data_IF_707588269973
#
_entry.id   IF_707588269973
#
_cell.length_a   1.000
_cell.length_b   1.000
_cell.length_c   1.000
_cell.angle_alpha   90.00
_cell.angle_beta   90.00
_cell.angle_gamma   90.00
#
_symmetry.space_group_name_H-M   'P 1'
#
loop_
_entity.id
_entity.type
_entity.pdbx_description
1 polymer ?
#
# COMPACT_ATOMS: atom_id res chain seq x y z
N UNK A 1 14.56 -10.32 12.91
CA UNK A 1 15.32 -10.67 11.52
C UNK A 1 16.54 -9.73 11.24
N UNK A 2 17.73 -10.07 11.44
CA UNK A 2 18.33 -9.62 10.63
C UNK A 2 18.72 -9.22 9.69
N UNK A 3 19.23 -8.22 9.11
CA UNK A 3 19.28 -7.53 8.12
C UNK A 3 20.06 -9.21 6.38
N UNK A 4 20.33 -10.05 7.23
CA UNK A 4 20.74 -11.12 6.13
C UNK A 4 19.31 -11.74 5.43
N UNK A 5 18.21 -11.65 5.59
CA UNK A 5 17.36 -11.68 4.37
C UNK A 5 16.67 -10.44 3.55
N UNK A 6 17.80 -9.21 4.01
CA UNK A 6 17.46 -8.06 2.77
C UNK A 6 18.12 -8.08 1.73
N UNK A 7 17.73 -7.87 1.22
CA UNK A 7 18.61 -7.33 -0.47
C UNK A 7 19.25 -8.42 -1.28
N UNK A 8 18.99 -9.35 -1.22
CA UNK A 8 19.52 -10.69 -2.21
C UNK A 8 18.64 -11.81 -1.86
N UNK A 9 18.04 -12.58 -2.85
CA UNK A 9 17.95 -13.56 -3.07
C UNK A 9 18.01 -15.33 -2.67
N UNK A 10 19.34 -14.49 -3.20
CA UNK A 10 20.49 -15.98 -3.15
C UNK A 10 20.56 -16.79 -1.98
N UNK A 11 20.06 -16.93 -1.00
CA UNK A 11 19.68 -17.15 0.08
C UNK A 11 18.49 -18.44 -0.41
N UNK A 12 18.03 -18.38 -1.36
CA UNK A 12 16.61 -19.06 -1.59
C UNK A 12 17.36 -20.27 -2.70
N UNK A 13 16.50 -21.48 -1.80
CA UNK A 13 16.86 -22.74 -2.60
C UNK A 13 15.37 -22.83 -3.47
N UNK A 14 15.47 -24.07 -4.34
CA UNK A 14 14.31 -24.34 -4.96
C UNK A 14 13.52 -24.93 -3.98
N UNK A 15 12.57 -24.50 -4.22
CA UNK A 15 10.76 -25.24 -3.40
C UNK A 15 10.26 -26.07 -4.54
N UNK A 16 10.61 -27.59 -3.83
CA UNK A 16 10.16 -28.65 -4.12
C UNK A 16 8.45 -28.72 -3.68
N UNK A 17 8.21 -28.29 -2.87
CA UNK A 17 6.98 -28.52 -2.42
C UNK A 17 5.72 -27.43 -2.81
N UNK A 18 4.81 -27.76 -3.70
CA UNK A 18 3.99 -27.06 -4.16
C UNK A 18 3.25 -26.08 -3.47
N UNK A 19 2.99 -24.71 -4.03
CA UNK A 19 2.37 -23.77 -2.64
C UNK A 19 0.83 -23.95 -2.68
N UNK A 20 0.60 -23.81 -1.69
CA UNK A 20 -1.00 -23.76 -1.21
C UNK A 20 -1.61 -22.18 -2.30
N UNK A 21 -2.69 -22.61 -2.37
CA UNK A 21 -3.59 -21.52 -3.34
C UNK A 21 -3.90 -19.94 -2.24
N UNK A 22 -3.37 -18.98 -2.28
CA UNK A 22 -3.17 -17.62 -1.35
C UNK A 22 -4.81 -17.33 -2.16
N UNK A 23 -5.67 -16.92 -1.39
CA UNK A 23 -7.05 -16.21 -1.90
C UNK A 23 -7.24 -15.00 -2.21
N UNK A 24 -6.14 -14.17 -1.48
CA UNK A 24 -6.72 -12.84 -1.64
C UNK A 24 -5.92 -11.92 -0.20
N UNK A 25 -6.20 -10.89 -0.25
CA UNK A 25 -5.75 -10.00 0.62
C UNK A 25 -6.86 -10.25 1.81
N UNK A 26 -6.43 -10.61 2.90
CA UNK A 26 -7.56 -10.98 4.36
C UNK A 26 -7.65 -9.54 4.53
N UNK A 27 -6.37 -8.56 4.86
CA UNK A 27 -6.27 -7.34 5.21
C UNK A 27 -4.67 -6.88 5.15
N UNK A 28 -5.17 -5.67 4.85
CA UNK A 28 -3.67 -4.57 4.54
C UNK A 28 -3.58 -4.07 5.83
N UNK A 29 -2.14 -3.69 6.56
CA UNK A 29 -2.36 -3.04 7.93
C UNK A 29 -1.09 -2.19 7.95
N UNK A 30 -1.57 -0.73 8.59
CA UNK A 30 -0.65 0.53 8.42
C UNK A 30 -0.42 0.83 9.96
N UNK A 31 1.01 1.77 10.19
CA UNK A 31 0.68 2.38 11.09
C UNK A 31 0.07 3.77 11.28
N UNK A 32 -1.02 4.14 11.77
CA UNK A 32 -1.36 5.51 12.49
C UNK A 32 -1.32 6.15 13.27
N UNK A 33 -1.01 7.89 12.88
CA UNK A 33 -0.43 8.93 14.06
C UNK A 33 -1.53 8.83 15.46
N UNK A 34 -2.82 8.86 15.24
CA UNK A 34 -4.04 9.04 15.90
C UNK A 34 -5.12 8.26 15.50
N UNK A 35 -5.98 7.28 16.27
CA UNK A 35 -7.30 6.27 16.04
C UNK A 35 -8.07 7.46 15.34
N UNK A 36 -8.66 8.72 15.84
CA UNK A 36 -9.73 9.05 15.55
C UNK A 36 -9.69 10.44 14.45
N UNK A 37 -8.55 10.72 13.76
CA UNK A 37 -7.84 11.27 13.01
C UNK A 37 -7.92 10.43 11.80
N UNK A 38 -7.96 8.80 12.02
CA UNK A 38 -7.90 8.13 11.19
C UNK A 38 -9.20 7.43 10.47
N UNK A 39 -10.20 7.04 11.63
CA UNK A 39 -11.34 7.07 11.40
C UNK A 39 -12.22 8.20 10.80
N UNK A 40 -12.31 9.20 10.93
CA UNK A 40 -12.38 10.65 10.48
C UNK A 40 -12.02 10.58 9.30
N UNK A 41 -10.66 10.36 8.21
CA UNK A 41 -10.68 10.48 7.29
C UNK A 41 -10.92 8.77 6.46
N UNK A 42 -10.57 7.65 7.05
CA UNK A 42 -11.13 6.51 6.26
C UNK A 42 -12.77 6.67 6.10
N UNK A 43 -13.47 6.72 7.16
CA UNK A 43 -14.78 6.79 7.64
C UNK A 43 -15.68 7.94 7.09
N UNK A 44 -15.56 9.58 7.73
CA UNK A 44 -16.44 10.51 7.12
C UNK A 44 -16.03 10.79 5.88
N UNK A 45 -14.74 11.12 5.07
CA UNK A 45 -14.09 11.38 4.01
C UNK A 45 -14.33 10.40 2.65
N UNK A 46 -13.27 9.45 3.22
CA UNK A 46 -13.74 8.06 2.08
C UNK A 46 -14.98 7.28 2.36
N UNK A 47 -15.70 7.05 3.23
CA UNK A 47 -17.08 6.34 3.39
C UNK A 47 -16.53 5.19 3.35
N UNK A 48 -15.68 4.52 4.06
CA UNK A 48 -15.65 2.82 4.52
C UNK A 48 -16.32 2.84 5.62
N UNK A 49 -16.70 1.14 5.62
CA UNK A 49 -17.61 0.83 7.33
C UNK A 49 -16.73 0.70 8.19
N UNK A 50 -16.88 1.36 8.98
CA UNK A 50 -16.41 1.02 10.83
C UNK A 50 -16.20 -0.80 10.96
N UNK A 51 -15.30 -1.48 10.98
CA UNK A 51 -16.04 -3.10 11.03
C UNK A 51 -15.69 -3.28 12.36
N UNK A 52 -14.15 -2.76 13.10
CA UNK A 52 -13.62 -3.28 14.82
C UNK A 52 -13.11 -1.71 14.60
N UNK A 53 -12.83 -1.74 16.08
CA UNK A 53 -11.40 -1.02 17.11
C UNK A 53 -11.37 -1.85 18.07
N UNK A 54 -10.08 -2.64 18.17
CA UNK A 54 -9.77 -3.65 19.49
C UNK A 54 -8.50 -2.75 19.90
N UNK A 55 -8.44 -2.81 21.38
CA UNK A 55 -7.83 -1.87 22.41
C UNK A 55 -7.03 -3.27 22.72
N UNK A 56 -5.97 -3.37 23.34
CA UNK A 56 -4.68 -3.98 23.71
C UNK A 56 -3.88 -3.26 24.86
N UNK A 57 -3.63 -4.08 25.92
CA UNK A 57 -3.49 -3.46 26.89
C UNK A 57 -1.62 -3.94 27.27
N UNK A 58 -1.25 -4.91 25.89
CA UNK A 58 0.07 -5.32 26.13
C UNK A 58 0.15 -5.68 24.78
N UNK A 59 1.40 -5.27 24.17
CA UNK A 59 2.01 -6.17 22.85
C UNK A 59 2.12 -7.39 22.69
N UNK A 60 2.30 -7.92 21.72
CA UNK A 60 2.61 -9.32 20.87
C UNK A 60 3.57 -10.18 21.81
N UNK A 61 4.47 -9.02 22.26
CA UNK A 61 5.70 -9.61 22.45
C UNK A 61 5.41 -9.80 24.13
N UNK A 62 4.24 -9.03 25.02
CA UNK A 62 3.80 -9.53 26.25
C UNK A 62 4.09 -7.94 27.20
N UNK A 63 5.06 -6.76 26.50
CA UNK A 63 4.88 -5.99 27.37
C UNK A 63 3.86 -5.14 27.24
N UNK A 64 3.98 -4.24 29.00
CA UNK A 64 3.21 -3.01 29.03
C UNK A 64 3.30 -1.85 28.09
N UNK A 65 2.98 -2.05 26.50
CA UNK A 65 2.81 -1.39 25.48
C UNK A 65 1.16 -1.27 24.62
N UNK A 66 0.41 -0.67 25.16
CA UNK A 66 -1.11 -0.44 24.87
C UNK A 66 -1.15 -0.25 23.85
N UNK A 67 -1.77 -0.52 22.84
CA UNK A 67 -2.13 -0.15 21.24
C UNK A 67 -3.59 -0.76 21.19
N UNK A 68 -3.77 -0.08 19.49
CA UNK A 68 -5.29 0.11 19.05
C UNK A 68 -5.44 -0.87 17.86
N UNK A 69 -6.07 -1.41 17.50
CA UNK A 69 -6.00 -2.10 15.88
C UNK A 69 -7.67 -1.92 15.37
N UNK A 70 -7.62 -0.79 14.17
CA UNK A 70 -8.90 -0.30 13.80
C UNK A 70 -8.59 -1.39 12.10
N UNK A 71 -10.14 -1.61 12.14
CA UNK A 71 -10.59 -2.15 10.88
C UNK A 71 -11.37 -1.28 9.81
N UNK A 72 -11.47 -1.32 8.66
CA UNK A 72 -12.42 -0.40 7.63
C UNK A 72 -12.77 -1.33 6.62
N UNK A 73 -13.83 -2.11 6.29
CA UNK A 73 -14.45 -2.98 5.37
C UNK A 73 -13.95 -2.39 4.40
N UNK A 74 -13.88 -2.91 3.20
CA UNK A 74 -14.18 -2.70 1.74
C UNK A 74 -15.67 -3.31 1.19
N UNK A 75 -15.93 -3.23 0.13
CA UNK A 75 -16.97 -3.41 -0.58
C UNK A 75 -16.75 -5.32 -0.96
N UNK A 76 -15.54 -5.98 -1.33
CA UNK A 76 -15.16 -7.14 -0.91
C UNK A 76 -15.59 -7.95 0.15
N UNK A 77 -15.43 -7.42 1.28
CA UNK A 77 -15.38 -7.96 2.08
C UNK A 77 -13.65 -7.80 2.53
N UNK A 78 -13.06 -7.28 2.43
CA UNK A 78 -11.51 -7.21 2.57
C UNK A 78 -11.52 -5.79 3.43
N UNK A 79 -10.49 -6.20 4.36
CA UNK A 79 -10.26 -4.73 5.19
C UNK A 79 -8.79 -3.99 5.05
N UNK A 80 -9.17 -2.70 5.08
CA UNK A 80 -7.94 -1.59 5.47
C UNK A 80 -7.88 -1.79 6.88
N UNK A 81 -6.55 -1.92 7.62
CA UNK A 81 -6.59 -1.57 9.09
C UNK A 81 -5.48 -0.89 9.64
N UNK A 82 -5.53 -0.31 10.57
CA UNK A 82 -4.61 0.47 10.95
C UNK A 82 -3.77 0.16 12.67
N UNK A 83 -2.69 0.50 12.95
CA UNK A 83 -2.37 0.09 14.69
C UNK A 83 -2.10 1.37 15.00
N UNK A 84 -3.03 2.42 15.88
CA UNK A 84 -2.26 2.98 16.65
C UNK A 84 -1.39 2.94 17.82
N UNK A 85 -0.36 3.02 17.95
CA UNK A 85 0.70 2.22 18.98
C UNK A 85 1.51 2.99 19.13
N UNK A 86 0.78 4.06 20.60
CA UNK A 86 2.12 5.29 20.84
C UNK A 86 3.78 4.97 21.55
N UNK A 87 3.69 4.11 21.45
CA UNK A 87 4.59 3.57 22.47
C UNK A 87 5.92 3.34 21.49
N UNK A 88 5.84 3.26 20.10
CA UNK A 88 6.88 3.00 19.15
C UNK A 88 6.12 4.15 17.98
N UNK A 89 5.93 5.20 18.13
CA UNK A 89 5.34 6.32 17.48
C UNK A 89 6.13 7.61 17.28
N UNK A 90 6.86 7.95 16.12
CA UNK A 90 7.55 9.07 15.98
C UNK A 90 7.75 9.99 14.77
N UNK A 91 7.88 11.19 14.65
CA UNK A 91 6.59 11.84 13.41
C UNK A 91 7.67 11.10 11.95
N UNK A 92 9.00 10.95 12.22
CA UNK A 92 10.02 10.33 11.48
C UNK A 92 8.71 8.80 10.35
N UNK A 93 7.84 8.06 11.36
CA UNK A 93 7.20 6.85 11.24
C UNK A 93 5.87 7.72 10.25
N UNK A 94 5.37 9.32 10.26
CA UNK A 94 4.44 9.52 9.56
C UNK A 94 4.69 10.60 8.89
N UNK A 95 5.94 10.93 8.03
CA UNK A 95 6.25 11.95 7.40
C UNK A 95 6.04 11.68 6.14
N UNK A 96 5.52 12.30 4.96
CA UNK A 96 4.64 12.28 4.12
C UNK A 96 6.15 11.37 3.28
N UNK A 97 5.88 10.53 2.44
CA UNK A 97 7.35 10.01 1.75
C UNK A 97 7.63 10.46 0.13
N UNK A 98 8.64 11.26 -0.26
CA UNK A 98 8.91 11.85 -1.13
C UNK A 98 8.78 10.72 -2.47
N UNK A 99 8.09 10.62 -2.99
CA UNK A 99 7.40 9.81 -4.41
C UNK A 99 6.10 9.15 -4.12
N UNK A 100 5.06 8.70 -4.72
CA UNK A 100 4.21 7.39 -4.80
C UNK A 100 4.94 6.40 -5.05
N UNK A 101 6.42 6.32 -6.09
CA UNK A 101 6.75 5.18 -6.02
C UNK A 101 7.60 4.49 -4.86
N UNK A 102 7.26 5.22 -3.52
CA UNK A 102 8.21 4.22 -2.42
C UNK A 102 6.73 3.55 -1.72
N UNK A 103 5.58 4.26 -1.71
CA UNK A 103 4.46 3.26 -1.08
C UNK A 103 2.96 4.12 -0.98
N UNK A 104 2.12 3.45 -1.99
CA UNK A 104 0.66 3.66 -2.16
C UNK A 104 0.30 2.57 -1.79
N UNK A 105 -0.82 2.56 -1.62
CA UNK A 105 -2.43 2.07 -2.13
C UNK A 105 -3.80 2.42 -2.41
N UNK A 106 -4.02 1.41 -3.54
CA UNK A 106 -5.04 1.86 -4.35
C UNK A 106 -6.50 1.30 -3.78
N UNK A 107 -7.52 2.19 -3.38
CA UNK A 107 -9.14 1.39 -3.96
C UNK A 107 -9.31 1.69 -5.35
N UNK A 108 -10.27 0.72 -5.49
CA UNK A 108 -11.35 0.71 -6.98
C UNK A 108 -12.59 1.00 -6.79
N UNK A 109 -12.64 2.07 -7.70
CA UNK A 109 -14.05 2.21 -8.05
C UNK A 109 -14.60 2.21 -9.21
N UNK A 110 -15.69 2.01 -9.63
CA UNK A 110 -16.18 1.60 -10.99
C UNK A 110 -16.25 2.34 -12.32
N UNK A 111 -16.42 4.17 -11.87
CA UNK A 111 -16.53 4.36 -13.21
C UNK A 111 -15.88 5.59 -12.90
N UNK A 112 -15.35 6.65 -13.70
CA UNK A 112 -15.14 8.15 -13.49
C UNK A 112 -15.27 9.12 -12.86
N UNK A 113 -16.65 8.79 -13.02
CA UNK A 113 -17.70 9.56 -12.39
C UNK A 113 -17.88 9.74 -10.58
N UNK A 114 -17.38 8.40 -10.66
CA UNK A 114 -16.99 7.74 -8.81
C UNK A 114 -16.16 8.23 -8.28
N UNK A 115 -14.77 8.26 -9.35
CA UNK A 115 -13.35 8.98 -8.83
C UNK A 115 -13.48 10.55 -8.64
N UNK A 116 -14.51 10.92 -9.64
CA UNK A 116 -14.76 12.81 -9.54
C UNK A 116 -15.11 13.04 -8.62
N UNK A 117 -16.64 12.54 -7.83
CA UNK A 117 -17.02 12.43 -6.60
C UNK A 117 -15.74 12.52 -5.32
N UNK A 118 -15.16 11.42 -4.97
CA UNK A 118 -14.12 11.71 -4.60
C UNK A 118 -13.14 12.52 -4.14
N UNK A 119 -12.73 13.61 -5.43
CA UNK A 119 -12.39 14.83 -5.96
C UNK A 119 -12.94 16.05 -5.40
N UNK A 120 -14.23 15.56 -5.30
CA UNK A 120 -14.84 16.88 -5.19
C UNK A 120 -15.21 16.34 -3.42
N UNK A 121 -15.05 15.25 -2.96
CA UNK A 121 -15.14 15.11 -1.04
C UNK A 121 -14.05 15.53 -0.64
N UNK A 122 -12.97 15.37 -1.42
CA UNK A 122 -11.63 15.60 -0.85
C UNK A 122 -11.13 17.10 -0.93
N UNK A 123 -11.80 17.55 -1.95
CA UNK A 123 -11.48 18.91 -1.92
C UNK A 123 -12.36 19.68 -1.10
N UNK A 124 -13.48 19.21 -0.57
CA UNK A 124 -14.95 20.09 0.26
C UNK A 124 -13.97 19.97 2.09
N UNK A 125 -13.31 18.67 1.92
CA UNK A 125 -12.60 18.20 3.02
C UNK A 125 -11.12 18.87 3.47
N UNK A 126 -10.86 19.54 2.22
CA UNK A 126 -9.61 20.24 2.27
C UNK A 126 -8.22 19.54 1.93
N UNK A 127 -8.64 18.58 1.44
CA UNK A 127 -7.19 17.94 1.25
C UNK A 127 -7.01 17.85 -0.13
N UNK A 128 -5.48 17.96 -0.08
CA UNK A 128 -4.60 17.41 -1.68
C UNK A 128 -4.83 16.91 -2.70
N UNK A 129 -5.70 16.73 -3.78
CA UNK A 129 -5.65 15.78 -4.38
C UNK A 129 -4.82 15.92 -5.85
N UNK A 130 -3.92 15.21 -6.57
CA UNK A 130 -3.06 15.08 -7.73
C UNK A 130 -4.27 14.43 -9.03
N UNK A 131 -3.89 14.46 -10.08
CA UNK A 131 -5.00 13.52 -11.32
C UNK A 131 -5.92 14.11 -11.28
N UNK A 132 -6.80 13.75 -12.23
CA UNK A 132 -6.44 12.38 -12.44
C UNK A 132 -4.78 12.25 -13.52
N UNK A 133 -4.84 10.95 -13.09
CA UNK A 133 -3.70 10.39 -14.22
C UNK A 133 -3.95 9.13 -14.81
N UNK A 134 -3.74 9.60 -16.35
CA UNK A 134 -3.78 8.50 -17.33
C UNK A 134 -2.45 7.18 -17.19
N UNK A 135 -2.47 6.28 -16.75
CA UNK A 135 -1.72 4.75 -16.92
C UNK A 135 -1.46 3.76 -17.43
N UNK A 136 -2.75 4.45 -18.94
CA UNK A 136 -2.90 3.38 -19.73
C UNK A 136 -4.02 2.34 -19.62
N UNK A 137 -3.82 1.63 -18.51
CA UNK A 137 -4.49 0.53 -18.11
C UNK A 137 -5.70 0.90 -17.24
N UNK A 138 -5.15 2.14 -16.51
CA UNK A 138 -6.23 2.69 -15.49
C UNK A 138 -6.07 4.05 -15.39
N UNK A 139 -7.32 4.41 -14.49
CA UNK A 139 -6.67 6.05 -14.35
C UNK A 139 -6.92 6.40 -13.03
N UNK A 140 -5.90 7.38 -12.03
CA UNK A 140 -5.62 7.20 -10.92
C UNK A 140 -6.05 8.46 -10.23
N UNK A 141 -6.00 8.95 -9.37
CA UNK A 141 -5.79 9.64 -8.39
C UNK A 141 -5.39 9.92 -7.17
N UNK A 142 -4.51 10.68 -6.57
CA UNK A 142 -3.72 10.18 -5.90
C UNK A 142 -3.53 11.45 -4.43
N UNK A 143 -3.45 11.19 -3.31
CA UNK A 143 -3.71 12.15 -1.96
C UNK A 143 -3.13 11.54 -0.87
N UNK A 144 -2.83 11.82 0.28
CA UNK A 144 -2.38 11.78 1.33
C UNK A 144 -3.11 11.67 2.70
N UNK A 145 -3.12 10.44 3.02
CA UNK A 145 -3.78 10.28 5.21
C UNK A 145 -3.42 11.43 5.76
N UNK A 146 -4.15 11.76 6.80
CA UNK A 146 -3.37 12.30 7.97
C UNK A 146 -1.84 11.92 8.27
N UNK A 147 -1.53 10.45 8.52
CA UNK A 147 -0.48 9.53 8.73
C UNK A 147 0.73 9.61 7.63
N UNK A 148 0.24 10.20 6.45
CA UNK A 148 1.78 10.59 5.72
C UNK A 148 1.26 9.19 4.28
N UNK A 149 0.50 8.69 4.62
CA UNK A 149 0.41 7.35 3.67
C UNK A 149 -0.48 7.76 2.57
N UNK A 150 0.67 7.39 1.52
CA UNK A 150 0.10 7.82 -0.12
C UNK A 150 -1.37 6.72 0.03
N UNK A 151 -2.38 7.67 -0.72
CA UNK A 151 -3.72 6.64 -0.62
C UNK A 151 -3.71 7.00 -2.44
N UNK A 152 -4.72 6.05 -3.21
CA UNK A 152 -4.76 6.24 -4.83
C UNK A 152 -6.78 5.65 -4.72
N UNK A 153 -7.07 6.32 -5.27
CA UNK A 153 -8.54 6.01 -6.36
C UNK A 153 -7.95 5.70 -7.64
N UNK A 154 -8.15 4.69 -8.35
CA UNK A 154 -7.90 3.92 -8.93
C UNK A 154 -9.70 3.45 -9.81
N UNK A 155 -9.84 3.70 -11.54
CA UNK A 155 -10.72 3.24 -12.20
C UNK A 155 -9.74 2.44 -13.48
N UNK A 156 -10.64 1.15 -13.28
CA UNK A 156 -9.84 0.21 -14.65
C UNK A 156 -10.19 1.01 -15.75
N UNK A 157 -9.23 0.70 -17.12
CA UNK A 157 -9.56 1.06 -18.50
C UNK A 157 -10.12 0.08 -19.30
N UNK A 158 -11.21 -0.33 -19.89
CA UNK A 158 -12.06 -1.12 -20.40
C UNK A 158 -11.00 -1.92 -21.14
N UNK A 159 -9.48 -1.98 -21.12
CA UNK A 159 -8.66 -2.47 -21.65
C UNK A 159 -7.33 -3.12 -20.57
N UNK A 160 -8.17 -2.89 -19.34
CA UNK A 160 -7.12 -2.76 -18.41
C UNK A 160 -6.61 -4.58 -18.34
N UNK A 161 -7.49 -5.60 -18.11
CA UNK A 161 -7.03 -7.41 -18.54
C UNK A 161 -6.92 -7.77 -19.84
N UNK A 162 -6.96 -6.69 -20.57
CA UNK A 162 -5.75 -7.33 -22.18
C UNK A 162 -4.46 -7.16 -21.98
N UNK A 163 -4.12 -5.54 -21.18
CA UNK A 163 -3.07 -5.02 -21.12
C UNK A 163 -2.32 -6.35 -20.02
N UNK A 164 -3.02 -6.28 -18.83
CA UNK A 164 -2.37 -6.74 -18.18
C UNK A 164 -1.89 -9.08 -18.28
N UNK A 165 -2.85 -9.12 -18.94
CA UNK A 165 -2.69 -10.19 -20.19
C UNK A 165 -1.50 -10.26 -20.46
N UNK A 166 -1.27 -9.88 -21.45
CA UNK A 166 -0.23 -9.15 -22.46
C UNK A 166 1.07 -8.83 -21.37
N UNK A 167 1.42 -7.87 -20.68
CA UNK A 167 2.07 -7.77 -20.11
C UNK A 167 2.83 -8.73 -19.55
N UNK A 168 1.75 -9.86 -18.32
CA UNK A 168 2.06 -11.02 -17.66
C UNK A 168 3.09 -12.11 -18.43
N UNK A 169 2.28 -12.41 -20.07
CA UNK A 169 3.15 -13.12 -20.97
C UNK A 169 4.15 -12.81 -21.13
N UNK A 170 4.60 -11.63 -20.79
CA UNK A 170 6.15 -10.62 -21.17
C UNK A 170 6.97 -10.95 -19.87
N UNK A 171 6.52 -10.79 -18.77
CA UNK A 171 7.09 -10.69 -17.44
C UNK A 171 8.38 -11.32 -17.40
N UNK A 172 8.67 -12.44 -17.94
CA UNK A 172 10.33 -12.67 -17.60
C UNK A 172 11.25 -12.01 -18.37
N UNK A 173 11.01 -12.10 -19.57
CA UNK A 173 11.59 -10.96 -20.80
C UNK A 173 11.80 -9.65 -20.26
N UNK A 174 10.79 -9.40 -19.57
CA UNK A 174 10.80 -7.90 -19.42
C UNK A 174 11.73 -7.11 -18.22
N UNK A 175 11.52 -8.09 -17.85
CA UNK A 175 13.05 -8.40 -15.87
C UNK A 175 14.14 -8.72 -16.27
N UNK A 176 14.22 -9.91 -17.50
CA UNK A 176 15.54 -10.09 -17.67
C UNK A 176 16.29 -8.33 -18.41
N UNK A 177 15.23 -8.02 -19.53
CA UNK A 177 16.05 -6.67 -20.13
C UNK A 177 15.89 -5.33 -18.93
N UNK A 178 15.18 -5.47 -17.78
CA UNK A 178 15.24 -4.32 -17.18
C UNK A 178 16.68 -4.54 -16.63
N UNK A 179 16.58 -5.81 -15.76
CA UNK A 179 17.88 -6.36 -15.04
C UNK A 179 19.28 -6.10 -15.59
N UNK A 180 19.38 -6.25 -16.78
CA UNK A 180 20.51 -6.13 -17.95
C UNK A 180 20.63 -4.83 -18.04
N UNK A 181 19.90 -3.54 -18.25
CA UNK A 181 20.03 -2.60 -17.90
C UNK A 181 20.13 -1.67 -17.03
N UNK A 182 19.43 -2.13 -15.68
CA UNK A 182 19.82 -1.50 -14.67
C UNK A 182 20.77 -2.00 -13.43
N UNK A 183 21.27 -3.24 -13.60
CA UNK A 183 22.04 -3.65 -12.16
C UNK A 183 23.30 -2.81 -12.04
N UNK A 184 23.92 -2.63 -13.16
CA UNK A 184 25.13 -1.95 -12.26
C UNK A 184 24.72 -0.62 -11.81
N UNK A 185 23.78 0.40 -12.22
CA UNK A 185 22.80 1.12 -11.11
C UNK A 185 22.51 0.84 -10.05
N UNK A 186 22.40 -0.36 -9.52
CA UNK A 186 21.40 -1.27 -8.43
C UNK A 186 22.97 -1.18 -7.54
N UNK A 187 24.26 -2.00 -8.18
CA UNK A 187 24.88 -2.43 -7.71
C UNK A 187 26.37 -1.09 -7.01
N UNK A 188 25.96 0.09 -8.16
CA UNK A 188 26.31 1.39 -7.42
C UNK A 188 25.78 1.99 -6.23
N UNK A 189 24.45 1.81 -5.99
CA UNK A 189 23.74 3.03 -5.13
C UNK A 189 23.42 2.19 -4.01
N UNK A 190 23.16 0.19 -3.96
CA UNK A 190 22.89 -0.20 -2.76
C UNK A 190 24.03 -1.17 -2.86
N UNK A 191 24.26 -1.08 -0.81
CA UNK A 191 25.24 -1.82 -0.74
C UNK A 191 25.36 -2.98 -0.41
N UNK A 192 23.82 -3.93 -0.08
CA UNK A 192 23.82 -4.86 -0.81
C UNK A 192 23.61 -5.76 -2.03
N UNK A 193 23.94 -4.42 -2.83
CA UNK A 193 24.01 -5.13 -4.57
C UNK A 193 25.39 -5.05 -4.72
N UNK A 194 26.16 -4.25 -4.47
CA UNK A 194 27.94 -4.45 -3.97
C UNK A 194 28.51 -5.76 -3.87
N UNK A 195 28.39 -6.63 -4.96
CA UNK A 195 28.86 -7.92 -4.89
C UNK A 195 30.39 -8.07 -4.35
N UNK A 196 30.86 -8.70 -3.86
CA UNK A 196 31.59 -9.57 -3.47
C UNK A 196 32.80 -10.25 -4.98
#
# INVERSE_FOLDING_TARGET
>A
MGRELHGTVDHLDEIKTPAPTIKGIHHTAYRCRDAEETKKFYVDILGLKPAAALSFDKDPGGADRPFMHLFFEMADGNFIAFFDAPNSASDENFNIKDGIEDYHFAFEVETLDEQKKFMDRLAEAKVPCMGPIDHGFCHSIYFFDPSGLACEITVRDEKHDAILADEASRMESQIREWEAKTRSIKQARLELFAAD
#
